data_IF_759923399798
#
_entry.id   IF_759923399798
#
_cell.length_a   1.000
_cell.length_b   1.000
_cell.length_c   1.000
_cell.angle_alpha   90.00
_cell.angle_beta   90.00
_cell.angle_gamma   90.00
#
_symmetry.space_group_name_H-M   'P 1'
#
loop_
_entity.id
_entity.type
_entity.pdbx_description
1 polymer ?
#
# COMPACT_ATOMS: atom_id res chain seq x y z
N UNK A 1 -2.54 -22.82 -12.04
CA UNK A 1 -3.53 -22.52 -11.52
C UNK A 1 -3.52 -22.17 -10.37
N UNK A 2 -3.17 -23.40 -9.67
CA UNK A 2 -2.87 -23.63 -7.66
C UNK A 2 -2.11 -22.29 -7.46
N UNK A 3 -0.53 -21.97 -8.25
CA UNK A 3 0.23 -20.81 -8.00
C UNK A 3 -0.52 -19.40 -8.18
N UNK A 4 -1.61 -19.19 -8.88
CA UNK A 4 -2.02 -17.97 -9.25
C UNK A 4 -2.84 -17.95 -7.92
N UNK A 5 -3.77 -18.62 -8.14
CA UNK A 5 -4.97 -18.41 -6.50
C UNK A 5 -3.96 -18.27 -5.18
N UNK A 6 -3.03 -18.87 -4.59
CA UNK A 6 -2.33 -18.88 -3.72
C UNK A 6 -1.55 -17.25 -3.63
N UNK A 7 -1.14 -17.19 -4.53
CA UNK A 7 -0.91 -15.54 -4.63
C UNK A 7 -1.53 -14.44 -4.28
N UNK A 8 -2.74 -14.48 -4.96
CA UNK A 8 -4.12 -13.39 -5.06
C UNK A 8 -4.40 -13.98 -3.53
N UNK A 9 -4.62 -15.34 -2.89
CA UNK A 9 -4.98 -15.07 -1.70
C UNK A 9 -4.13 -14.53 -0.27
N UNK A 10 -2.53 -15.06 -0.74
CA UNK A 10 -1.34 -14.60 0.16
C UNK A 10 -1.64 -12.63 0.06
N UNK A 11 -2.06 -12.23 -1.06
CA UNK A 11 -1.58 -10.77 -1.51
C UNK A 11 -2.60 -10.14 -0.65
N UNK A 12 -4.02 -10.65 -0.52
CA UNK A 12 -5.20 -10.13 0.20
C UNK A 12 -4.49 -10.05 2.13
N UNK A 13 -4.71 -11.03 2.40
CA UNK A 13 -4.25 -11.38 3.77
C UNK A 13 -2.83 -10.65 3.94
N UNK A 14 -2.05 -10.47 3.23
CA UNK A 14 -0.73 -9.28 3.35
C UNK A 14 -1.36 -8.12 3.80
N UNK A 15 -2.48 -7.58 3.06
CA UNK A 15 -2.19 -6.36 2.50
C UNK A 15 -3.41 -5.98 3.94
N UNK A 16 -4.11 -6.85 4.03
CA UNK A 16 -5.19 -7.09 5.43
C UNK A 16 -4.42 -6.40 6.10
N UNK A 17 -3.56 -7.57 6.90
CA UNK A 17 -2.60 -7.32 8.33
C UNK A 17 -1.83 -5.84 7.93
N UNK A 18 -0.76 -5.43 7.06
CA UNK A 18 -0.48 -4.42 6.53
C UNK A 18 -1.50 -2.93 6.97
N UNK A 19 -2.84 -3.11 6.43
CA UNK A 19 -3.65 -1.99 6.51
C UNK A 19 -4.53 -1.95 7.46
N UNK A 20 -4.36 -3.07 8.69
CA UNK A 20 -4.63 -2.97 10.33
C UNK A 20 -3.94 -2.57 10.91
N UNK A 21 -2.14 -2.56 10.66
CA UNK A 21 -0.93 -2.62 11.27
C UNK A 21 -0.75 -0.44 10.94
N UNK A 22 -0.86 -0.18 9.73
CA UNK A 22 -0.66 0.90 9.79
C UNK A 22 -1.58 1.78 10.24
N UNK A 23 -2.84 1.44 10.39
CA UNK A 23 -4.10 2.39 11.28
C UNK A 23 -3.66 2.60 12.71
N UNK A 24 -3.26 1.18 13.41
CA UNK A 24 -2.50 1.02 14.62
C UNK A 24 -1.50 2.42 14.48
N UNK A 25 -0.35 2.03 13.97
CA UNK A 25 0.82 2.68 14.07
C UNK A 25 0.67 4.47 13.80
N UNK A 26 -0.13 4.32 13.18
CA UNK A 26 -0.55 5.98 12.39
C UNK A 26 -0.93 6.81 13.52
N UNK A 27 -2.13 6.32 14.27
CA UNK A 27 -2.66 6.84 15.47
C UNK A 27 -1.86 6.53 16.17
N UNK A 28 -1.01 5.64 16.93
CA UNK A 28 -0.13 5.94 18.27
C UNK A 28 1.00 6.72 17.39
N UNK A 29 1.22 7.05 16.59
CA UNK A 29 2.24 8.20 16.14
C UNK A 29 1.94 9.28 16.60
N UNK A 30 0.71 9.82 16.01
CA UNK A 30 -0.14 10.97 16.09
C UNK A 30 0.10 11.03 17.98
N UNK A 31 -0.71 10.50 18.59
CA UNK A 31 -0.44 10.18 19.91
C UNK A 31 0.94 10.80 20.67
N UNK A 32 2.00 9.92 20.19
CA UNK A 32 3.14 9.85 20.59
C UNK A 32 3.64 11.58 20.31
N UNK A 33 3.35 11.81 18.96
CA UNK A 33 3.40 13.90 18.59
C UNK A 33 3.08 14.33 19.14
N UNK A 34 1.62 14.68 19.42
CA UNK A 34 0.95 15.46 20.33
C UNK A 34 1.85 16.02 21.45
N UNK A 35 2.00 14.58 22.37
CA UNK A 35 2.41 14.19 23.79
C UNK A 35 4.27 14.59 24.12
N UNK A 36 4.76 14.23 23.08
CA UNK A 36 5.99 14.75 22.80
C UNK A 36 7.16 15.39 21.59
N UNK A 37 6.65 16.93 22.27
CA UNK A 37 7.49 18.01 21.00
C UNK A 37 8.92 17.31 20.10
N UNK A 38 9.52 16.95 20.62
CA UNK A 38 10.90 16.05 19.82
C UNK A 38 9.86 14.73 18.54
N UNK A 39 9.36 14.52 19.09
CA UNK A 39 8.64 13.44 17.75
C UNK A 39 7.33 14.23 16.61
N UNK A 40 7.45 15.86 16.65
CA UNK A 40 6.63 16.49 15.80
C UNK A 40 7.26 16.22 14.26
N UNK A 41 7.19 14.98 13.30
CA UNK A 41 7.51 15.07 12.33
C UNK A 41 6.86 16.03 11.50
N UNK A 42 7.66 17.33 10.87
CA UNK A 42 7.37 18.17 10.12
C UNK A 42 5.47 18.22 9.42
N UNK A 43 5.24 16.63 8.74
CA UNK A 43 4.05 16.82 7.45
C UNK A 43 3.50 15.08 8.38
N UNK A 44 2.51 15.40 8.02
CA UNK A 44 1.64 14.25 8.23
C UNK A 44 2.00 13.33 6.55
N UNK A 45 2.60 14.15 5.77
CA UNK A 45 2.99 12.97 4.88
C UNK A 45 4.09 12.35 5.18
N UNK A 46 5.35 13.11 6.01
CA UNK A 46 6.95 12.66 6.84
C UNK A 46 6.33 11.19 7.46
N UNK A 47 5.47 11.47 8.59
CA UNK A 47 5.06 10.87 9.02
C UNK A 47 4.38 9.50 8.44
N UNK A 48 3.59 9.55 7.53
CA UNK A 48 2.84 8.26 6.79
C UNK A 48 3.90 7.57 6.34
N UNK A 49 5.21 8.08 6.02
CA UNK A 49 6.16 7.48 5.56
C UNK A 49 6.62 6.59 6.07
N UNK A 50 7.07 7.03 7.31
CA UNK A 50 7.67 6.32 8.58
C UNK A 50 6.71 5.31 9.08
N UNK A 51 5.51 5.54 9.43
CA UNK A 51 4.89 4.72 9.81
C UNK A 51 4.90 2.91 8.14
N UNK A 52 4.22 3.27 7.10
CA UNK A 52 4.81 2.58 6.22
C UNK A 52 5.76 2.14 6.56
N UNK A 53 7.01 2.64 6.43
CA UNK A 53 8.20 1.54 6.77
C UNK A 53 8.36 0.33 7.47
N UNK A 54 7.55 1.58 8.93
CA UNK A 54 7.80 0.51 10.17
C UNK A 54 6.76 -0.65 9.98
N UNK A 55 5.96 -0.40 9.71
CA UNK A 55 4.57 -1.44 9.02
C UNK A 55 4.92 -2.65 8.50
N UNK A 56 5.52 -2.53 7.42
CA UNK A 56 6.08 -3.17 6.50
C UNK A 56 7.54 -4.14 6.78
N UNK A 57 8.52 -3.62 7.75
CA UNK A 57 9.30 -3.94 8.70
C UNK A 57 8.55 -5.12 10.03
N UNK A 58 7.65 -4.56 10.47
CA UNK A 58 7.00 -5.46 11.79
C UNK A 58 6.24 -6.81 10.98
N UNK A 59 5.44 -6.34 9.90
CA UNK A 59 5.19 -7.43 9.09
C UNK A 59 5.93 -8.70 8.59
N UNK A 60 7.05 -8.14 8.34
CA UNK A 60 8.35 -8.92 7.59
C UNK A 60 8.52 -10.20 9.08
N UNK A 61 8.88 -9.05 10.33
CA UNK A 61 8.96 -10.54 11.21
C UNK A 61 8.03 -11.34 11.61
N UNK A 62 6.43 -10.55 11.28
CA UNK A 62 5.45 -11.99 11.61
C UNK A 62 5.48 -12.79 10.64
N UNK A 63 5.57 -12.28 8.88
CA UNK A 63 5.64 -12.81 7.87
C UNK A 63 6.51 -13.92 8.01
N UNK A 64 7.87 -13.96 8.13
CA UNK A 64 9.24 -14.85 8.16
C UNK A 64 8.66 -15.74 9.08
N UNK A 65 7.96 -15.65 10.18
CA UNK A 65 7.09 -16.89 10.85
C UNK A 65 7.11 -17.88 10.71
N UNK A 66 5.22 -16.57 9.88
CA UNK A 66 4.51 -17.40 8.93
C UNK A 66 5.25 -18.36 7.60
N UNK A 67 6.06 -18.04 6.69
CA UNK A 67 6.76 -18.96 6.31
C UNK A 67 7.73 -19.65 6.67
N UNK A 68 8.23 -20.23 7.87
CA UNK A 68 8.30 -21.24 8.65
C UNK A 68 7.72 -22.46 8.62
N UNK A 69 6.37 -22.04 9.13
CA UNK A 69 5.19 -22.77 8.58
C UNK A 69 4.52 -23.45 7.38
N UNK A 70 4.62 -22.35 6.62
CA UNK A 70 3.74 -22.81 5.21
C UNK A 70 4.51 -22.89 4.02
N UNK A 71 6.06 -22.57 3.84
CA UNK A 71 7.02 -22.86 2.77
C UNK A 71 6.56 -22.60 1.63
N UNK A 72 6.09 -21.45 1.34
CA UNK A 72 5.47 -21.06 0.05
C UNK A 72 6.43 -20.59 -0.84
N UNK A 73 6.43 -21.09 -2.08
CA UNK A 73 7.78 -21.75 -2.97
C UNK A 73 8.21 -19.74 -3.71
N UNK A 74 9.35 -19.29 -3.84
CA UNK A 74 9.56 -18.27 -4.27
C UNK A 74 8.79 -17.53 -5.57
N UNK A 75 8.21 -18.76 -6.85
CA UNK A 75 7.21 -18.29 -7.65
C UNK A 75 5.76 -17.21 -7.09
N UNK A 76 5.36 -18.23 -5.94
CA UNK A 76 4.04 -17.37 -5.47
C UNK A 76 4.57 -15.40 -4.97
N UNK A 77 5.96 -15.78 -4.14
CA UNK A 77 6.02 -14.52 -3.62
C UNK A 77 6.44 -12.93 -4.94
N UNK A 78 7.18 -13.94 -5.81
CA UNK A 78 7.23 -13.07 -6.88
C UNK A 78 6.45 -12.60 -7.56
N UNK A 79 4.72 -13.41 -7.87
CA UNK A 79 3.81 -13.20 -8.45
C UNK A 79 2.81 -12.17 -7.50
N UNK A 80 2.85 -11.95 -5.89
CA UNK A 80 2.42 -11.32 -5.30
C UNK A 80 3.08 -9.60 -5.40
N UNK A 81 4.72 -9.69 -5.47
CA UNK A 81 5.87 -8.28 -5.89
C UNK A 81 5.14 -7.93 -7.16
N UNK A 82 5.02 -8.62 -7.92
CA UNK A 82 4.18 -8.54 -9.68
C UNK A 82 2.89 -7.88 -8.98
N UNK A 83 1.83 -8.10 -8.58
CA UNK A 83 1.29 -8.04 -8.30
C UNK A 83 0.63 -6.15 -7.59
N UNK A 84 1.23 -6.40 -6.47
CA UNK A 84 1.38 -5.10 -5.94
C UNK A 84 2.48 -4.13 -7.11
N UNK A 85 2.90 -4.10 -7.77
CA UNK A 85 3.98 -3.27 -8.73
C UNK A 85 3.03 -2.78 -9.89
N UNK A 86 2.35 -3.94 -10.11
CA UNK A 86 0.93 -3.27 -11.17
C UNK A 86 -0.14 -2.65 -10.50
N UNK A 87 -0.38 -2.65 -9.41
CA UNK A 87 -2.21 -2.04 -8.88
C UNK A 87 -1.06 -0.51 -8.68
N UNK A 88 0.42 -0.54 -8.11
CA UNK A 88 0.27 0.49 -7.78
C UNK A 88 0.31 1.52 -9.06
N UNK A 89 1.31 1.08 -10.05
CA UNK A 89 1.16 1.47 -11.64
C UNK A 89 -0.18 1.86 -11.92
N UNK A 90 -1.01 1.26 -11.47
CA UNK A 90 -2.28 1.06 -12.31
C UNK A 90 -3.13 2.27 -11.46
N UNK A 91 -2.65 2.34 -10.19
CA UNK A 91 -3.70 3.26 -9.46
C UNK A 91 -2.82 4.79 -9.62
N UNK A 92 -1.51 5.02 -9.86
CA UNK A 92 -0.79 6.44 -10.18
C UNK A 92 -1.67 6.36 -11.40
N UNK A 93 -1.21 5.88 -12.38
CA UNK A 93 -2.20 6.28 -13.56
C UNK A 93 -3.20 6.79 -13.87
N UNK A 94 -4.32 5.73 -12.92
CA UNK A 94 -5.82 6.80 -12.60
C UNK A 94 -5.97 8.08 -12.13
N UNK A 95 -5.18 8.15 -10.57
CA UNK A 95 -5.06 9.41 -10.33
C UNK A 95 -4.50 10.29 -11.43
N UNK A 96 -3.38 10.40 -11.88
CA UNK A 96 -3.23 11.28 -13.13
C UNK A 96 -4.44 11.62 -14.20
N UNK A 97 -4.60 10.78 -14.29
CA UNK A 97 -6.04 10.88 -15.64
C UNK A 97 -6.92 11.41 -14.96
N UNK A 98 -7.68 11.44 -13.61
CA UNK A 98 -8.32 11.83 -13.32
C UNK A 98 -8.15 13.06 -12.77
N UNK A 99 -6.99 13.06 -12.11
CA UNK A 99 -6.99 14.75 -12.29
C UNK A 99 -6.60 15.86 -13.02
N UNK A 100 -6.26 15.12 -14.11
CA UNK A 100 -5.66 16.29 -15.52
C UNK A 100 -7.45 16.45 -15.97
N UNK A 101 -8.33 15.18 -15.93
CA UNK A 101 -9.69 15.03 -16.74
C UNK A 101 -10.24 16.30 -15.76
N UNK A 102 -9.87 15.99 -14.46
CA UNK A 102 -10.98 16.78 -13.78
C UNK A 102 -10.70 18.52 -13.46
N UNK A 103 -9.19 18.85 -14.05
CA UNK A 103 -9.00 19.91 -14.39
C UNK A 103 -9.71 20.32 -15.57
N UNK A 104 -9.61 19.66 -16.78
CA UNK A 104 -10.07 20.25 -17.92
C UNK A 104 -11.68 20.32 -17.92
N UNK A 105 -12.65 19.87 -17.29
CA UNK A 105 -13.80 19.52 -17.47
C UNK A 105 -14.06 21.16 -16.26
N UNK A 106 -13.50 21.36 -15.37
CA UNK A 106 -14.04 22.31 -14.73
C UNK A 106 -13.19 23.86 -15.91
N UNK A 107 -11.97 23.89 -16.61
CA UNK A 107 -12.18 24.77 -17.46
C UNK A 107 -13.26 24.80 -18.57
N UNK A 108 -13.85 23.86 -18.86
CA UNK A 108 -14.75 24.31 -19.96
C UNK A 108 -15.87 22.96 -19.96
N UNK A 109 -16.81 23.89 -19.02
CA UNK A 109 -18.26 23.64 -18.00
C UNK A 109 -18.80 23.10 -19.71
N UNK A 110 -18.67 23.87 -20.28
CA UNK A 110 -20.45 23.86 -21.28
C UNK A 110 -20.45 22.84 -22.53
N UNK A 111 -18.87 22.37 -22.29
CA UNK A 111 -18.86 21.45 -23.79
C UNK A 111 -18.86 19.75 -23.23
N UNK A 112 -18.22 19.50 -21.93
CA UNK A 112 -18.47 18.02 -21.19
C UNK A 112 -19.48 18.16 -20.63
N UNK A 113 -21.08 17.79 -20.58
CA UNK A 113 -21.57 17.61 -19.50
C UNK A 113 -21.68 16.21 -19.01
N UNK A 114 -19.86 15.62 -18.79
CA UNK A 114 -19.66 13.91 -18.11
C UNK A 114 -19.92 14.35 -16.74
N UNK A 115 -21.07 13.85 -16.38
CA UNK A 115 -21.15 13.52 -14.51
C UNK A 115 -20.14 12.27 -14.20
N UNK A 116 -19.03 13.05 -13.66
CA UNK A 116 -17.82 12.18 -13.20
C UNK A 116 -18.02 11.77 -11.19
N UNK A 117 -19.53 12.04 -11.38
CA UNK A 117 -19.84 11.36 -10.22
C UNK A 117 -19.62 9.97 -9.69
N UNK A 118 -19.92 8.84 -10.78
CA UNK A 118 -19.70 7.68 -10.85
C UNK A 118 -18.22 7.19 -10.57
N UNK A 119 -17.33 7.79 -10.90
CA UNK A 119 -15.98 7.83 -10.40
C UNK A 119 -15.60 7.49 -9.73
N UNK A 120 -15.11 6.46 -8.51
CA UNK A 120 -14.51 6.30 -7.29
C UNK A 120 -13.22 7.56 -6.96
N UNK A 121 -13.40 8.56 -6.65
CA UNK A 121 -12.30 9.43 -6.27
C UNK A 121 -11.32 8.47 -5.52
N UNK A 122 -10.02 8.90 -6.67
CA UNK A 122 -8.82 8.10 -6.48
C UNK A 122 -8.31 8.22 -4.90
N UNK A 123 -8.18 9.87 -4.76
CA UNK A 123 -7.99 9.88 -3.32
C UNK A 123 -8.01 9.49 -2.12
N UNK A 124 -9.47 8.58 -1.58
CA UNK A 124 -9.32 7.37 -0.82
C UNK A 124 -9.03 6.17 -1.48
N UNK A 125 -8.98 6.05 -2.25
CA UNK A 125 -8.27 4.69 -2.83
C UNK A 125 -6.51 4.95 -1.84
N UNK A 126 -6.27 5.91 -2.62
CA UNK A 126 -4.30 6.53 -2.16
C UNK A 126 -4.32 6.32 -0.70
N UNK A 127 -4.93 7.00 0.04
CA UNK A 127 -4.96 7.48 1.77
C UNK A 127 -4.81 6.34 2.22
N UNK A 128 -5.52 4.83 1.77
CA UNK A 128 -5.77 3.77 2.36
C UNK A 128 -4.93 2.82 1.76
N UNK A 129 -5.17 2.40 0.96
CA UNK A 129 -4.59 1.09 0.22
C UNK A 129 -2.89 1.47 -0.20
N UNK A 130 -2.43 2.16 -0.29
CA UNK A 130 -1.22 2.46 -1.11
C UNK A 130 -0.17 2.52 0.45
N UNK A 131 -0.45 3.13 1.37
CA UNK A 131 0.38 2.36 2.48
C UNK A 131 0.57 0.88 2.36
N UNK A 132 -0.90 0.42 2.71
CA UNK A 132 -0.49 -0.99 3.32
C UNK A 132 -0.27 -2.05 1.80
N UNK A 133 0.03 -1.25 0.47
CA UNK A 133 0.25 -2.36 -0.74
C UNK A 133 1.93 -2.16 -0.46
N UNK A 134 2.62 -0.77 -0.41
CA UNK A 134 3.79 -0.43 -0.08
C UNK A 134 4.41 -0.99 0.80
N UNK A 135 3.85 -1.51 2.03
CA UNK A 135 4.17 -2.24 3.54
C UNK A 135 4.51 -3.72 2.99
N UNK A 136 3.23 -3.81 2.34
CA UNK A 136 3.22 -5.40 1.65
C UNK A 136 4.98 -5.41 0.78
N UNK A 137 4.71 -4.86 0.08
CA UNK A 137 5.69 -4.95 -0.74
C UNK A 137 7.60 -4.99 -0.16
N UNK A 138 7.63 -3.99 0.57
CA UNK A 138 8.75 -3.69 1.62
C UNK A 138 9.17 -5.03 2.37
N UNK A 139 7.74 -5.43 3.20
CA UNK A 139 7.30 -7.34 3.73
C UNK A 139 8.28 -7.90 3.00
N UNK A 140 8.05 -7.91 1.47
CA UNK A 140 8.22 -9.48 0.72
C UNK A 140 9.80 -9.43 0.27
N UNK A 141 10.01 -8.45 -0.04
CA UNK A 141 11.50 -7.70 -0.47
C UNK A 141 12.07 -8.52 0.28
N UNK A 142 12.40 -7.94 1.49
CA UNK A 142 13.03 -8.09 2.46
C UNK A 142 12.83 -9.81 3.24
N UNK A 143 11.79 -10.54 3.01
CA UNK A 143 11.54 -11.50 3.08
C UNK A 143 12.87 -12.41 2.06
N UNK A 144 12.66 -12.04 0.81
CA UNK A 144 13.26 -12.45 -0.50
C UNK A 144 14.84 -12.18 -0.34
N UNK A 145 14.96 -11.42 0.35
CA UNK A 145 16.37 -10.36 0.79
C UNK A 145 16.91 -11.87 2.18
N UNK A 146 15.95 -12.08 2.72
CA UNK A 146 16.58 -12.88 3.50
C UNK A 146 17.17 -14.36 2.94
N UNK A 147 16.27 -14.75 2.31
CA UNK A 147 16.13 -16.08 1.73
C UNK A 147 17.36 -16.46 0.89
N UNK A 148 17.86 -15.04 0.19
CA UNK A 148 18.78 -15.27 -0.35
C UNK A 148 18.05 -15.22 -1.98
N UNK A 149 17.11 -15.12 -2.30
CA UNK A 149 16.27 -15.44 -3.55
C UNK A 149 16.22 -14.25 -4.42
N UNK A 150 16.74 -13.29 -4.44
CA UNK A 150 17.35 -12.41 -5.24
C UNK A 150 18.45 -12.03 -6.37
#
# INVERSE_FOLDING_TARGET
MLTFVQSIALLFGMVIINLILFIILFNLAIILADSFNALRIGSIFTLSMWVIILSGLIHYLIFRKFQEKFNLPTTVLTMVEYYIQWILIYMTIYQVMFDTLHKVVKEIPDILNLDLSYLINPTYLIIAIFPALIATWITIVLYKVYKKDI
#
